data_IF_703076928454
#
_entry.id   IF_703076928454
#
_cell.length_a   1.000
_cell.length_b   1.000
_cell.length_c   1.000
_cell.angle_alpha   90.00
_cell.angle_beta   90.00
_cell.angle_gamma   90.00
#
_symmetry.space_group_name_H-M   'P 1'
#
loop_
_entity.id
_entity.type
_entity.pdbx_description
1 polymer ?
#
# COMPACT_ATOMS: atom_id res chain seq x y z
N UNK A 1 -22.61 7.84 0.37
CA UNK A 1 -21.35 7.51 -0.62
C UNK A 1 -20.07 7.58 -0.06
N UNK A 2 -19.51 6.98 0.32
CA UNK A 2 -18.15 6.62 0.76
C UNK A 2 -17.44 5.63 -0.67
N UNK A 3 -16.35 6.46 -1.04
CA UNK A 3 -15.47 5.53 -2.32
C UNK A 3 -14.25 5.02 -1.59
N UNK A 4 -14.00 3.93 -0.94
CA UNK A 4 -13.27 2.74 -0.69
C UNK A 4 -11.95 2.36 -1.71
N UNK A 5 -11.15 2.99 -1.00
CA UNK A 5 -9.69 2.45 -1.90
C UNK A 5 -8.90 1.58 -1.01
N UNK A 6 -8.60 0.21 -1.66
CA UNK A 6 -7.70 -0.86 -1.49
C UNK A 6 -6.43 -0.99 -2.42
N UNK A 7 -5.50 0.01 -1.47
CA UNK A 7 -4.26 -0.46 -2.38
C UNK A 7 -3.77 -1.82 -1.50
N UNK A 8 -3.70 -3.12 -2.70
CA UNK A 8 -2.78 -4.30 -2.53
C UNK A 8 -2.31 -4.46 -3.30
N UNK A 9 -0.68 -3.87 -2.48
CA UNK A 9 0.74 -4.18 -2.83
C UNK A 9 0.97 -5.04 -3.80
N UNK A 10 1.35 -5.20 -4.84
CA UNK A 10 2.24 -6.16 -6.06
C UNK A 10 0.90 -7.01 -6.44
N UNK A 11 -0.31 -6.78 -6.53
CA UNK A 11 -1.28 -7.55 -7.17
C UNK A 11 -1.05 -7.33 -8.58
N UNK A 12 -1.06 -8.84 -8.92
CA UNK A 12 -0.49 -8.92 -10.12
C UNK A 12 -1.95 -9.34 -11.07
N UNK A 13 -1.67 -8.51 -12.43
CA UNK A 13 -2.87 -9.07 -13.27
C UNK A 13 -2.90 -10.00 -13.86
N UNK A 14 -1.58 -10.79 -14.30
CA UNK A 14 -1.53 -12.17 -14.63
C UNK A 14 -1.82 -13.29 -13.59
N UNK A 15 -1.49 -12.71 -12.23
CA UNK A 15 -1.84 -13.67 -11.26
C UNK A 15 -3.46 -13.65 -10.69
N UNK A 16 -3.99 -12.87 -10.45
CA UNK A 16 -5.72 -12.77 -10.94
C UNK A 16 -5.88 -13.52 -12.14
N UNK A 17 -5.53 -13.51 -13.00
CA UNK A 17 -5.95 -14.36 -14.16
C UNK A 17 -5.91 -16.08 -13.86
N UNK A 18 -4.53 -15.92 -13.76
CA UNK A 18 -4.28 -17.02 -13.93
C UNK A 18 -4.75 -18.27 -12.72
N UNK A 19 -5.25 -17.34 -11.57
CA UNK A 19 -5.92 -18.08 -10.34
C UNK A 19 -7.05 -18.24 -10.64
N UNK A 20 -8.11 -17.11 -11.19
CA UNK A 20 -9.27 -17.47 -11.87
C UNK A 20 -9.79 -16.64 -10.33
N UNK A 21 -9.74 -15.48 -9.89
CA UNK A 21 -9.87 -15.39 -8.47
C UNK A 21 -10.99 -13.95 -8.98
N UNK A 22 -12.51 -14.14 -8.73
CA UNK A 22 -13.31 -12.99 -9.22
C UNK A 22 -13.48 -12.32 -7.94
N UNK A 23 -13.24 -12.02 -6.78
CA UNK A 23 -13.34 -11.01 -5.89
C UNK A 23 -12.54 -9.95 -5.68
N UNK A 24 -11.14 -10.30 -6.76
CA UNK A 24 -10.59 -8.91 -7.34
C UNK A 24 -11.21 -8.03 -8.42
N UNK A 25 -11.80 -9.06 -9.57
CA UNK A 25 -12.27 -8.60 -10.68
C UNK A 25 -13.88 -7.88 -10.04
N UNK A 26 -13.53 -6.77 -10.02
CA UNK A 26 -15.09 -6.21 -10.26
C UNK A 26 -15.71 -6.30 -10.95
N UNK A 27 -17.20 -4.87 -11.11
CA UNK A 27 -17.49 -4.87 -12.53
C UNK A 27 -17.09 -4.23 -13.56
N UNK A 28 -15.92 -3.80 -13.48
CA UNK A 28 -14.68 -3.27 -14.53
C UNK A 28 -13.41 -3.85 -13.62
N UNK A 29 -12.62 -4.21 -14.54
CA UNK A 29 -11.18 -4.45 -14.41
C UNK A 29 -10.25 -4.20 -15.42
N UNK A 30 -8.65 -3.93 -15.00
CA UNK A 30 -7.94 -4.15 -16.66
C UNK A 30 -6.07 -3.91 -15.73
N UNK A 31 -5.36 -4.41 -16.72
CA UNK A 31 -4.05 -4.33 -16.22
C UNK A 31 -3.93 -2.40 -16.46
N UNK A 32 -3.07 -1.83 -15.34
CA UNK A 32 -3.40 -0.29 -15.34
C UNK A 32 -1.41 -0.26 -15.55
N UNK A 33 -1.43 0.93 -16.20
CA UNK A 33 0.41 1.31 -16.16
C UNK A 33 0.82 1.46 -15.24
N UNK A 34 2.08 1.14 -14.88
CA UNK A 34 2.85 1.61 -13.41
C UNK A 34 4.08 2.95 -14.02
N UNK A 35 4.37 3.42 -12.75
CA UNK A 35 5.55 3.59 -13.15
C UNK A 35 6.95 3.21 -12.66
N UNK A 36 8.59 3.46 -13.11
CA UNK A 36 9.66 2.89 -12.30
C UNK A 36 10.67 4.54 -12.87
N UNK A 37 10.88 4.83 -12.04
CA UNK A 37 12.02 5.60 -11.72
C UNK A 37 13.53 5.32 -11.16
N UNK A 38 13.47 5.25 -10.06
CA UNK A 38 14.63 5.02 -8.97
C UNK A 38 15.18 3.72 -9.90
N UNK A 39 14.62 2.76 -10.24
CA UNK A 39 14.87 1.41 -10.62
C UNK A 39 14.42 1.16 -11.93
N UNK A 40 15.09 0.30 -12.78
CA UNK A 40 14.02 -0.65 -14.05
C UNK A 40 12.99 -1.41 -13.45
N UNK A 41 12.71 -1.37 -12.43
CA UNK A 41 11.34 -2.15 -12.04
C UNK A 41 10.52 -1.33 -10.58
N UNK A 42 9.72 -1.33 -11.04
CA UNK A 42 8.40 -0.54 -10.21
C UNK A 42 8.85 -0.88 -8.46
N UNK A 43 8.91 1.02 -7.79
CA UNK A 43 9.18 0.71 -6.38
C UNK A 43 8.09 1.36 -5.93
N UNK A 44 7.80 0.67 -4.34
CA UNK A 44 6.30 0.68 -3.76
C UNK A 44 6.26 2.67 -3.30
N UNK A 45 7.53 2.99 -2.90
CA UNK A 45 6.80 4.23 -2.49
C UNK A 45 6.99 4.89 -3.32
N UNK A 46 7.74 5.27 -4.19
CA UNK A 46 7.35 6.44 -5.28
C UNK A 46 6.43 6.25 -6.10
N UNK A 47 5.79 4.78 -6.20
CA UNK A 47 4.88 4.04 -7.37
C UNK A 47 3.46 5.14 -6.07
N UNK A 48 2.91 4.66 -5.38
CA UNK A 48 1.91 5.08 -4.14
C UNK A 48 2.06 6.41 -4.20
N UNK A 49 3.41 6.93 -4.02
CA UNK A 49 3.30 8.45 -3.94
C UNK A 49 2.88 9.18 -5.11
N UNK A 50 2.84 8.49 -6.79
CA UNK A 50 2.57 8.66 -7.69
C UNK A 50 0.69 8.79 -7.86
N UNK A 51 0.22 7.34 -7.21
CA UNK A 51 -0.77 7.41 -6.79
C UNK A 51 -1.94 7.95 -6.29
N UNK A 52 -1.15 8.87 -5.05
CA UNK A 52 -1.59 9.37 -4.29
C UNK A 52 -1.82 11.03 -5.02
N UNK A 53 -0.73 12.03 -5.33
CA UNK A 53 -0.53 12.73 -6.30
C UNK A 53 -0.87 13.00 -7.61
N UNK A 54 -0.94 11.90 -8.83
CA UNK A 54 -1.26 12.09 -10.14
C UNK A 54 0.26 12.41 -10.55
N UNK A 55 1.36 12.83 -9.69
CA UNK A 55 2.49 13.34 -10.43
C UNK A 55 3.44 12.31 -10.42
N UNK A 56 4.90 12.65 -11.43
CA UNK A 56 6.00 11.85 -11.40
C UNK A 56 6.86 11.93 -10.28
N UNK A 57 7.14 11.07 -9.91
CA UNK A 57 8.90 10.69 -9.07
C UNK A 57 9.48 12.23 -8.93
N UNK A 58 10.00 12.80 -9.59
CA UNK A 58 10.54 13.81 -9.51
C UNK A 58 9.95 15.22 -9.03
N UNK A 59 8.60 15.01 -9.46
CA UNK A 59 7.69 15.93 -8.80
C UNK A 59 7.25 16.06 -7.29
N UNK A 60 6.90 14.83 -7.33
CA UNK A 60 5.92 14.67 -5.92
C UNK A 60 7.66 14.24 -5.04
N UNK A 61 8.48 13.82 -5.31
CA UNK A 61 9.54 14.36 -4.96
C UNK A 61 10.37 12.89 -3.48
N UNK A 62 9.36 11.80 -3.62
CA UNK A 62 9.45 10.91 -2.79
C UNK A 62 10.88 9.90 -4.05
N UNK A 63 11.87 10.18 -4.26
CA UNK A 63 12.99 9.63 -5.25
C UNK A 63 14.15 9.61 -4.00
N UNK A 64 14.96 9.33 -4.86
CA UNK A 64 16.52 9.13 -3.86
C UNK A 64 16.87 9.82 -3.23
N UNK A 65 16.66 11.54 -3.20
CA UNK A 65 17.18 12.37 -1.70
C UNK A 65 16.19 12.30 -0.98
N UNK A 66 15.15 12.24 -0.80
CA UNK A 66 14.19 12.12 -0.12
C UNK A 66 13.25 10.30 -0.18
N UNK A 67 13.11 9.64 -0.38
CA UNK A 67 13.10 8.17 -0.04
C UNK A 67 13.43 7.57 0.76
N UNK A 68 14.35 7.96 1.62
CA UNK A 68 15.10 7.46 2.91
C UNK A 68 16.39 8.15 3.52
N UNK A 69 15.66 9.13 4.31
CA UNK A 69 16.95 10.37 4.50
C UNK A 69 17.50 9.79 5.73
N UNK A 70 18.78 9.32 6.21
CA UNK A 70 19.53 9.20 7.29
C UNK A 70 19.63 10.38 8.06
N UNK A 71 19.51 10.23 9.27
CA UNK A 71 19.64 11.86 10.42
C UNK A 71 21.29 12.14 10.13
N UNK A 72 22.11 11.54 9.50
CA UNK A 72 23.52 11.95 9.84
C UNK A 72 23.56 11.53 8.48
N UNK A 73 24.03 12.99 7.47
CA UNK A 73 24.74 13.33 6.72
C UNK A 73 25.92 12.52 5.88
N UNK A 74 26.47 11.80 6.45
CA UNK A 74 28.16 11.01 6.14
C UNK A 74 27.26 9.65 6.00
N UNK A 75 26.07 9.31 6.22
CA UNK A 75 25.64 7.79 6.43
C UNK A 75 24.55 8.21 4.91
N UNK A 76 24.12 9.24 4.80
CA UNK A 76 23.26 9.50 3.59
C UNK A 76 24.15 9.37 2.24
N UNK A 77 25.25 10.03 2.41
CA UNK A 77 26.22 10.20 1.36
C UNK A 77 26.84 8.93 0.81
N UNK A 78 26.76 8.58 1.76
CA UNK A 78 27.13 6.49 1.78
C UNK A 78 26.14 5.67 0.90
N UNK A 79 24.94 6.01 1.48
CA UNK A 79 24.06 4.72 0.94
C UNK A 79 23.38 5.08 -0.64
N UNK A 80 23.78 6.19 -1.28
CA UNK A 80 23.62 6.79 -2.46
C UNK A 80 24.13 5.78 -3.48
N UNK A 81 25.52 5.22 -2.62
CA UNK A 81 26.32 4.25 -3.66
C UNK A 81 26.12 2.86 -3.18
N UNK A 82 25.31 2.64 -2.07
CA UNK A 82 24.52 1.35 -2.04
C UNK A 82 23.23 1.04 -2.72
N UNK A 83 22.51 2.03 -3.10
CA UNK A 83 21.50 1.86 -4.06
C UNK A 83 21.59 0.87 -5.27
N UNK A 84 22.58 0.08 -5.68
CA UNK A 84 22.49 -0.74 -6.40
C UNK A 84 22.38 -2.13 -6.51
N UNK A 85 22.70 -2.16 -4.72
CA UNK A 85 22.47 -3.61 -4.19
C UNK A 85 21.22 -3.86 -4.23
N UNK A 86 21.32 -5.77 -3.94
CA UNK A 86 19.41 -6.21 -3.80
C UNK A 86 19.41 -6.18 -2.72
N UNK A 87 18.04 -6.22 -1.97
CA UNK A 87 16.69 -5.85 -1.25
C UNK A 87 17.09 -6.86 0.38
N UNK A 88 17.63 -7.80 0.00
CA UNK A 88 18.32 -8.55 0.84
C UNK A 88 20.01 -7.87 1.48
N UNK A 89 20.70 -7.38 1.08
CA UNK A 89 21.94 -6.55 0.90
C UNK A 89 21.50 -5.61 2.11
N UNK A 90 20.53 -4.34 1.38
CA UNK A 90 19.85 -3.35 2.01
C UNK A 90 19.36 -3.35 3.41
N UNK A 91 18.66 -4.56 3.40
CA UNK A 91 17.47 -4.52 4.58
C UNK A 91 19.06 -5.16 5.60
N UNK A 92 19.87 -6.40 5.36
CA UNK A 92 21.08 -6.28 6.20
C UNK A 92 22.20 -5.10 6.28
N UNK A 93 21.89 -3.82 5.60
CA UNK A 93 23.10 -2.97 5.96
C UNK A 93 21.99 -2.10 6.71
N UNK A 94 20.92 -2.10 6.38
CA UNK A 94 19.89 -0.86 7.50
C UNK A 94 20.00 -1.76 9.28
N UNK A 95 19.73 -2.65 9.15
CA UNK A 95 19.79 -3.31 10.62
C UNK A 95 21.06 -2.97 11.20
N UNK A 96 22.32 -3.17 10.44
CA UNK A 96 23.59 -3.20 11.09
C UNK A 96 24.17 -1.15 11.48
N UNK A 97 23.63 -0.68 10.65
CA UNK A 97 23.80 1.06 10.72
C UNK A 97 22.49 0.96 11.96
N UNK A 98 21.59 0.72 11.66
CA UNK A 98 20.12 1.33 13.13
C UNK A 98 21.27 0.08 14.05
N UNK A 99 21.29 -0.94 14.49
CA UNK A 99 22.44 -0.95 15.58
C UNK A 99 23.23 -0.63 16.54
N UNK A 100 24.51 0.16 14.79
CA UNK A 100 25.24 1.05 15.52
C UNK A 100 25.36 2.28 15.46
N UNK A 101 24.03 2.90 15.28
CA UNK A 101 23.95 3.99 15.11
C UNK A 101 23.06 4.85 16.16
N UNK A 102 21.61 3.86 15.97
CA UNK A 102 20.54 4.51 16.83
C UNK A 102 19.34 4.79 15.30
N UNK A 103 19.82 5.17 14.40
CA UNK A 103 19.10 6.14 13.47
C UNK A 103 18.91 4.68 12.58
N UNK A 104 16.74 5.59 12.23
CA UNK A 104 15.79 4.75 12.13
C UNK A 104 15.90 4.83 10.29
N UNK A 105 15.76 3.92 9.60
CA UNK A 105 15.16 4.14 8.26
C UNK A 105 14.09 4.44 8.38
N UNK A 106 13.61 5.72 7.45
CA UNK A 106 12.33 6.78 7.15
C UNK A 106 12.11 5.93 5.49
N UNK A 107 10.76 5.90 5.47
CA UNK A 107 9.88 5.75 4.16
C UNK A 107 9.55 7.02 3.82
N UNK A 108 10.40 7.70 2.35
CA UNK A 108 9.59 9.08 1.88
C UNK A 108 8.41 9.93 2.58
N UNK A 109 8.11 10.62 2.31
CA UNK A 109 6.31 10.74 2.59
C UNK A 109 6.62 12.41 1.69
N UNK A 110 5.69 13.02 0.62
CA UNK A 110 5.65 13.55 -0.20
C UNK A 110 4.74 15.29 0.54
N UNK A 111 5.70 16.14 0.07
CA UNK A 111 5.15 17.75 0.61
C UNK A 111 3.72 17.57 -0.68
N UNK A 112 3.87 17.25 -1.85
CA UNK A 112 2.95 17.76 -3.14
C UNK A 112 1.10 17.42 -2.31
N UNK A 113 0.51 18.11 -2.43
CA UNK A 113 -0.83 17.54 -2.67
C UNK A 113 -1.46 16.20 -3.34
N UNK A 114 -2.30 16.17 -1.95
CA UNK A 114 -2.39 14.35 -2.37
C UNK A 114 -4.05 14.03 -2.17
N UNK A 115 -4.47 12.94 -2.75
CA UNK A 115 -6.21 13.02 -2.61
C UNK A 115 -6.16 12.72 -1.29
N UNK A 116 -5.67 12.89 -0.67
CA UNK A 116 -6.13 12.00 1.30
C UNK A 116 -5.94 13.49 1.83
N UNK A 117 -5.69 14.32 1.45
CA UNK A 117 -5.66 16.10 1.92
C UNK A 117 -6.77 17.20 2.81
N UNK A 118 -7.69 16.49 1.67
CA UNK A 118 -9.53 17.14 2.37
C UNK A 118 -9.24 16.59 3.53
N UNK A 119 -10.23 17.19 4.35
CA UNK A 119 -10.70 16.79 5.73
C UNK A 119 -11.39 15.79 5.26
N UNK A 120 -13.01 15.22 4.71
CA UNK A 120 -13.56 14.41 4.12
C UNK A 120 -12.99 12.95 3.71
N UNK A 121 -11.56 12.97 3.85
CA UNK A 121 -10.49 12.07 3.05
C UNK A 121 -9.91 11.45 4.26
N UNK A 122 -9.75 9.71 4.57
CA UNK A 122 -8.99 9.73 5.27
C UNK A 122 -8.30 8.25 5.12
N UNK A 123 -6.76 8.09 5.40
CA UNK A 123 -5.76 7.33 4.99
C UNK A 123 -5.14 6.14 5.89
N UNK A 124 -4.95 5.00 5.50
CA UNK A 124 -3.98 4.08 6.66
C UNK A 124 -2.84 3.65 5.53
N UNK A 125 -1.54 3.74 6.49
CA UNK A 125 -0.79 2.98 5.76
C UNK A 125 0.12 3.11 4.29
N UNK A 126 -0.42 4.58 3.96
CA UNK A 126 -0.63 4.55 2.59
C UNK A 126 1.41 5.00 2.50
N UNK A 127 2.06 4.48 1.41
CA UNK A 127 3.72 4.93 1.52
C UNK A 127 3.79 5.53 0.63
N UNK A 128 4.36 6.99 1.41
CA UNK A 128 4.66 8.10 0.67
C UNK A 128 3.89 9.25 0.81
N UNK A 129 2.93 8.74 1.50
CA UNK A 129 1.60 9.69 2.14
C UNK A 129 1.55 9.72 3.98
N UNK A 130 1.50 8.85 4.13
CA UNK A 130 0.94 8.07 5.56
C UNK A 130 1.70 7.29 5.93
N UNK A 131 2.26 7.18 7.05
CA UNK A 131 2.65 6.59 8.20
C UNK A 131 3.58 5.42 7.31
N UNK A 132 4.88 5.67 7.42
CA UNK A 132 5.81 4.61 6.77
C UNK A 132 6.58 3.71 7.80
N UNK A 133 5.82 3.94 8.98
CA UNK A 133 6.14 2.79 10.03
C UNK A 133 5.40 1.51 9.87
N UNK A 134 4.56 0.56 9.69
CA UNK A 134 4.05 -0.23 9.03
C UNK A 134 4.44 -0.90 8.35
N UNK A 135 4.96 -0.15 7.09
CA UNK A 135 5.32 -0.74 5.88
C UNK A 135 6.73 -1.44 6.40
N UNK A 136 7.45 -0.24 7.24
CA UNK A 136 8.85 -1.07 7.96
C UNK A 136 8.69 -2.47 8.43
N UNK A 137 7.87 -2.42 9.42
CA UNK A 137 6.97 -3.18 10.29
C UNK A 137 7.40 -4.46 9.76
N UNK A 138 6.10 -4.91 8.37
CA UNK A 138 5.86 -5.90 7.13
C UNK A 138 7.29 -6.30 6.90
N UNK A 139 8.16 -5.27 6.56
CA UNK A 139 9.31 -5.68 5.78
C UNK A 139 10.34 -6.83 6.74
N UNK A 140 10.53 -6.11 7.81
CA UNK A 140 11.19 -6.61 9.06
C UNK A 140 10.70 -8.31 9.39
N UNK A 141 9.55 -8.61 8.75
CA UNK A 141 8.93 -10.24 8.95
C UNK A 141 9.91 -10.92 8.65
N UNK A 142 10.48 -10.36 7.40
CA UNK A 142 11.50 -11.23 6.04
C UNK A 142 12.57 -11.54 6.76
N UNK A 143 12.67 -10.49 7.96
CA UNK A 143 14.12 -10.24 7.96
C UNK A 143 14.90 -11.65 8.84
N UNK A 144 16.03 -12.08 8.79
CA UNK A 144 16.78 -13.25 8.65
C UNK A 144 16.21 -14.66 8.77
N UNK A 145 15.37 -15.13 7.71
CA UNK A 145 14.97 -16.41 7.42
C UNK A 145 13.95 -16.66 8.05
N UNK A 146 12.67 -16.09 8.74
CA UNK A 146 12.06 -16.54 9.51
C UNK A 146 11.21 -17.95 9.20
N UNK A 147 10.51 -18.37 10.03
CA UNK A 147 9.50 -19.59 10.17
C UNK A 147 8.31 -19.40 9.29
N UNK A 148 7.68 -19.98 8.40
CA UNK A 148 6.67 -19.78 7.50
C UNK A 148 5.35 -20.11 8.70
N UNK A 149 5.34 -20.02 9.86
CA UNK A 149 4.27 -19.84 10.85
C UNK A 149 4.54 -18.55 11.81
N UNK A 150 5.82 -18.22 11.37
CA UNK A 150 5.75 -16.88 12.18
C UNK A 150 5.40 -15.71 10.87
N UNK A 151 5.99 -15.81 9.75
CA UNK A 151 5.77 -15.25 8.76
C UNK A 151 4.30 -14.79 8.75
N UNK A 152 3.69 -16.22 7.96
CA UNK A 152 2.33 -15.78 8.09
C UNK A 152 1.18 -15.38 9.06
N UNK A 153 1.48 -15.85 10.67
CA UNK A 153 1.04 -14.97 11.63
C UNK A 153 0.96 -13.45 11.26
N UNK A 154 1.83 -12.91 11.70
CA UNK A 154 2.46 -11.64 11.62
C UNK A 154 1.87 -10.47 10.69
N UNK A 155 1.66 -10.86 9.15
CA UNK A 155 1.42 -11.11 7.34
C UNK A 155 0.04 -10.56 7.86
N UNK A 156 -0.23 -11.88 8.12
CA UNK A 156 -1.88 -11.99 8.41
C UNK A 156 -3.12 -11.41 9.45
N UNK A 157 -2.33 -11.54 10.69
CA UNK A 157 -2.32 -10.18 11.59
C UNK A 157 -2.39 -8.49 11.24
N UNK A 158 -1.57 -8.21 10.56
CA UNK A 158 -1.49 -6.67 10.54
C UNK A 158 -3.13 -6.81 8.98
N UNK A 159 -2.80 -7.55 7.94
CA UNK A 159 -3.68 -7.39 6.59
C UNK A 159 -5.10 -7.27 7.47
N UNK A 160 -5.28 -8.14 8.56
CA UNK A 160 -6.91 -8.15 9.13
C UNK A 160 -7.26 -6.67 9.66
N UNK A 161 -6.22 -6.19 10.29
CA UNK A 161 -6.06 -5.09 10.56
C UNK A 161 -7.10 -4.10 10.14
N UNK A 162 -5.55 -3.72 9.06
CA UNK A 162 -6.13 -2.98 7.36
C UNK A 162 -7.56 -3.12 6.67
N UNK A 163 -8.02 -4.50 6.46
CA UNK A 163 -9.26 -4.83 5.89
C UNK A 163 -10.14 -4.05 6.87
N UNK A 164 -10.22 -4.66 8.06
CA UNK A 164 -11.33 -4.03 8.91
C UNK A 164 -11.07 -2.57 8.90
N UNK A 165 -10.36 -1.88 9.34
CA UNK A 165 -10.31 -0.51 9.23
C UNK A 165 -11.19 -0.16 8.17
N UNK A 166 -11.29 -0.53 6.73
CA UNK A 166 -11.42 0.08 5.66
C UNK A 166 -13.01 -0.10 5.59
N UNK A 167 -13.42 -1.87 6.02
CA UNK A 167 -14.82 -1.43 5.91
C UNK A 167 -15.18 -0.77 7.27
N UNK A 168 -14.76 -0.72 8.73
CA UNK A 168 -15.01 0.62 9.56
C UNK A 168 -15.31 1.93 9.19
N UNK A 169 -14.43 2.48 8.23
CA UNK A 169 -14.18 3.56 7.66
C UNK A 169 -15.43 3.78 6.89
N UNK A 170 -15.96 2.82 5.33
CA UNK A 170 -17.39 2.69 5.31
C UNK A 170 -18.88 3.16 5.62
N UNK A 171 -18.81 3.27 7.53
CA UNK A 171 -19.88 3.17 7.99
C UNK A 171 -19.55 4.47 8.79
N UNK A 172 -18.58 5.85 8.07
CA UNK A 172 -18.61 7.21 8.91
C UNK A 172 -19.08 8.06 7.61
N UNK A 173 -19.11 9.18 8.14
CA UNK A 173 -19.82 10.08 6.87
C UNK A 173 -18.31 11.01 6.53
N UNK A 174 -17.46 10.08 5.77
CA UNK A 174 -16.53 10.35 4.95
C UNK A 174 -16.74 10.31 3.39
N UNK A 175 -15.77 10.61 2.74
CA UNK A 175 -16.12 10.68 1.25
C UNK A 175 -15.37 9.71 0.69
N UNK A 176 -13.88 9.91 1.15
CA UNK A 176 -12.49 8.77 0.90
C UNK A 176 -12.40 8.10 1.83
N UNK A 177 -12.09 6.73 1.76
CA UNK A 177 -11.21 6.34 2.64
C UNK A 177 -10.12 4.94 1.22
N UNK A 178 -9.00 5.51 2.02
CA UNK A 178 -7.94 4.73 1.22
C UNK A 178 -7.25 3.84 2.92
N UNK A 179 -6.78 2.55 2.23
CA UNK A 179 -5.69 1.77 3.09
C UNK A 179 -4.71 0.70 2.03
N UNK A 180 -3.52 0.89 2.41
CA UNK A 180 -2.93 0.31 1.98
C UNK A 180 -2.43 -1.39 2.64
N UNK A 181 -2.32 -2.28 2.09
CA UNK A 181 -2.04 -3.63 2.39
C UNK A 181 -1.16 -4.23 1.77
N UNK A 182 -0.25 -4.94 2.14
CA UNK A 182 1.18 -5.69 1.73
C UNK A 182 1.05 -7.25 1.61
N UNK A 183 0.08 -7.68 1.88
CA UNK A 183 0.02 -9.19 1.86
C UNK A 183 0.12 -9.89 0.75
N UNK A 184 0.18 -9.30 -0.09
CA UNK A 184 0.41 -10.36 -1.71
C UNK A 184 1.71 -9.95 -2.21
N UNK A 185 2.18 -9.03 -1.85
CA UNK A 185 3.92 -8.50 -2.73
C UNK A 185 4.63 -9.26 -1.40
N UNK A 186 4.47 -9.60 0.00
CA UNK A 186 5.29 -10.48 1.01
C UNK A 186 5.23 -11.46 0.31
N UNK A 187 4.08 -11.84 0.27
CA UNK A 187 3.50 -13.21 -0.49
C UNK A 187 4.32 -13.77 -1.97
N UNK A 188 4.36 -12.59 -2.88
CA UNK A 188 5.04 -13.00 -3.59
C UNK A 188 6.42 -13.38 -3.50
N UNK A 189 7.11 -12.30 -3.04
CA UNK A 189 8.71 -12.15 -2.16
C UNK A 189 8.53 -13.76 -1.79
N UNK A 190 8.02 -14.25 -0.52
CA UNK A 190 8.63 -15.39 -0.06
C UNK A 190 8.04 -16.83 -1.02
N UNK A 191 7.15 -17.09 -1.70
CA UNK A 191 6.09 -18.02 -2.04
C UNK A 191 6.50 -17.61 -4.01
N UNK A 192 7.15 -16.65 -4.41
CA UNK A 192 6.87 -16.65 -5.89
C UNK A 192 7.71 -18.05 -6.80
N UNK A 193 8.31 -19.04 -6.28
CA UNK A 193 8.90 -20.58 -6.70
C UNK A 193 8.03 -21.33 -6.19
N UNK A 194 6.56 -21.00 -5.29
CA UNK A 194 5.75 -21.98 -4.42
C UNK A 194 4.24 -21.65 -5.38
N UNK A 195 3.84 -21.98 -6.16
CA UNK A 195 2.84 -21.79 -6.95
C UNK A 195 1.02 -21.65 -5.76
N UNK A 196 1.27 -23.10 -5.08
CA UNK A 196 0.52 -23.70 -4.21
C UNK A 196 -0.21 -22.75 -3.25
N UNK A 197 1.08 -21.99 -2.55
CA UNK A 197 1.32 -20.91 -1.68
C UNK A 197 1.16 -20.04 -1.75
N UNK A 198 1.78 -19.25 -2.86
CA UNK A 198 1.16 -18.76 -3.49
C UNK A 198 -0.42 -17.93 -3.44
N UNK A 199 -0.69 -18.81 -4.64
CA UNK A 199 -2.42 -19.09 -4.43
C UNK A 199 -3.23 -18.66 -3.35
N UNK A 200 -2.59 -19.28 -2.35
CA UNK A 200 -3.43 -19.72 -1.32
C UNK A 200 -3.46 -18.64 -0.37
N UNK A 201 -2.57 -17.71 -0.37
CA UNK A 201 -2.46 -16.58 0.13
C UNK A 201 -3.13 -15.19 -0.72
N UNK A 202 -3.52 -15.44 -2.15
CA UNK A 202 -4.17 -14.46 -3.01
C UNK A 202 -5.28 -15.01 -2.77
N UNK A 203 -6.15 -16.28 -2.64
CA UNK A 203 -7.60 -16.22 -2.25
C UNK A 203 -7.69 -15.85 -1.17
N UNK A 204 -6.73 -16.27 0.21
CA UNK A 204 -7.18 -15.75 1.96
C UNK A 204 -6.70 -13.91 1.48
N UNK A 205 -6.23 -13.18 0.89
CA UNK A 205 -6.70 -12.15 0.41
C UNK A 205 -7.56 -11.53 0.03
N UNK A 206 -7.98 -12.44 -0.72
CA UNK A 206 -9.45 -11.78 -1.87
C UNK A 206 -10.32 -12.34 -1.08
N UNK A 207 -10.55 -13.20 0.00
CA UNK A 207 -12.11 -13.60 1.05
C UNK A 207 -11.73 -12.23 1.72
N UNK A 208 -10.88 -11.23 2.41
CA UNK A 208 -11.18 -10.32 2.80
C UNK A 208 -11.53 -8.99 2.27
N UNK A 209 -10.94 -9.11 0.94
CA UNK A 209 -11.78 -7.75 -0.04
C UNK A 209 -13.14 -8.33 -0.11
N UNK A 210 -13.61 -9.69 -0.15
CA UNK A 210 -14.74 -9.82 0.06
C UNK A 210 -15.69 -9.22 1.27
N UNK A 211 -15.30 -9.42 2.25
CA UNK A 211 -15.83 -8.83 3.20
C UNK A 211 -15.44 -7.39 3.57
N UNK A 212 -14.58 -6.70 2.84
CA UNK A 212 -14.69 -5.00 2.25
C UNK A 212 -15.84 -5.01 1.63
N UNK A 213 -16.05 -5.36 0.40
CA UNK A 213 -17.44 -5.16 -0.31
C UNK A 213 -18.95 -5.22 0.41
N UNK A 214 -18.94 -6.80 1.08
CA UNK A 214 -20.06 -7.12 1.55
C UNK A 214 -20.46 -6.02 2.92
N UNK A 215 -19.48 -5.24 3.48
CA UNK A 215 -19.83 -4.13 4.19
C UNK A 215 -20.00 -2.75 3.68
N UNK A 216 -19.92 -2.73 2.38
CA UNK A 216 -20.35 -1.57 1.69
C UNK A 216 -22.01 -1.52 1.77
N UNK A 217 -22.33 0.18 1.83
CA UNK A 217 -23.37 0.50 1.36
C UNK A 217 -23.66 0.40 0.18
N UNK A 218 -25.30 0.41 -0.33
CA UNK A 218 -25.45 0.69 -1.43
C UNK A 218 -25.49 1.62 -2.25
N UNK A 219 -24.96 2.52 -2.04
CA UNK A 219 -24.09 4.09 -2.86
C UNK A 219 -22.93 3.78 -2.75
N UNK A 220 -22.28 3.05 -1.94
CA UNK A 220 -20.63 3.33 -1.60
C UNK A 220 -20.23 2.29 -3.07
N UNK A 221 -18.55 2.75 -3.00
CA UNK A 221 -17.89 2.25 -4.29
C UNK A 221 -16.58 1.60 -3.61
N UNK A 222 -16.19 0.93 -4.64
CA UNK A 222 -14.78 -0.27 -4.05
C UNK A 222 -14.01 0.18 -5.53
N UNK A 223 -12.44 0.79 -5.28
CA UNK A 223 -11.80 0.91 -6.14
C UNK A 223 -10.49 -0.02 -5.31
N UNK A 224 -10.13 -1.14 -5.90
CA UNK A 224 -8.87 -1.92 -6.22
C UNK A 224 -7.76 -1.69 -6.45
N UNK A 225 -6.23 -1.26 -6.36
CA UNK A 225 -5.23 -0.85 -6.93
C UNK A 225 -4.07 -1.53 -6.61
N UNK A 226 -3.42 -1.76 -7.37
CA UNK A 226 -2.11 -2.26 -7.01
C UNK A 226 -0.97 -1.12 -7.64
N UNK A 227 -0.05 -0.47 -7.54
CA UNK A 227 1.41 -0.03 -7.96
C UNK A 227 1.80 -1.08 -8.74
N UNK A 228 2.43 -1.94 -8.86
CA UNK A 228 3.01 -2.98 -9.82
C UNK A 228 2.48 -4.45 -9.84
N UNK A 229 3.27 -5.64 -9.96
CA UNK A 229 2.33 -7.47 -9.81
C UNK A 229 3.82 -7.84 -9.72
N UNK A 230 4.29 -8.98 -9.63
CA UNK A 230 5.23 -9.74 -9.80
C UNK A 230 5.56 -11.21 -10.45
N UNK A 231 7.06 -11.09 -10.51
CA UNK A 231 7.17 -12.05 -11.37
C UNK A 231 7.49 -13.66 -10.70
N UNK A 232 6.91 -14.84 -11.00
CA UNK A 232 7.07 -16.11 -10.50
C UNK A 232 7.62 -16.89 -11.65
N UNK A 233 8.16 -18.50 -10.64
CA UNK A 233 8.93 -19.11 -11.43
C UNK A 233 8.13 -19.77 -12.75
N UNK A 234 6.84 -19.72 -12.42
CA UNK A 234 5.43 -20.93 -13.27
C UNK A 234 4.68 -19.99 -14.07
N UNK A 235 4.68 -18.64 -13.88
CA UNK A 235 4.13 -17.57 -15.29
C UNK A 235 5.62 -17.11 -16.06
N UNK A 236 6.48 -17.06 -15.49
CA UNK A 236 7.62 -15.82 -16.11
C UNK A 236 8.43 -16.87 -16.02
N UNK A 237 9.13 -17.96 -16.80
CA UNK A 237 10.17 -18.46 -16.70
C UNK A 237 11.39 -17.73 -17.44
N UNK A 238 12.03 -17.44 -16.68
CA UNK A 238 13.57 -16.60 -17.16
C UNK A 238 13.41 -15.13 -16.35
N UNK A 239 12.64 -14.78 -15.80
CA UNK A 239 12.76 -13.80 -14.67
C UNK A 239 13.17 -13.82 -13.15
N UNK A 240 13.36 -13.34 -12.27
CA UNK A 240 13.68 -13.77 -11.15
C UNK A 240 12.10 -13.65 -9.72
N UNK A 241 12.13 -14.53 -9.79
CA UNK A 241 10.94 -15.20 -8.67
C UNK A 241 10.17 -13.66 -7.85
N UNK A 242 9.57 -13.60 -7.38
CA UNK A 242 9.19 -12.31 -6.33
C UNK A 242 9.61 -11.29 -6.62
N UNK A 243 10.44 -11.02 -8.06
CA UNK A 243 10.57 -9.63 -8.33
C UNK A 243 9.33 -8.54 -8.95
N UNK A 244 9.32 -7.60 -8.81
CA UNK A 244 8.30 -6.50 -9.28
C UNK A 244 7.85 -6.75 -11.20
N UNK A 245 7.26 -6.74 -11.39
CA UNK A 245 6.80 -6.80 -12.34
C UNK A 245 6.38 -5.28 -12.80
N UNK A 246 6.14 -4.81 -14.35
CA UNK A 246 4.92 -4.16 -14.97
C UNK A 246 3.52 -4.21 -14.70
N UNK A 247 2.93 -5.37 -14.04
CA UNK A 247 1.25 -5.64 -14.35
C UNK A 247 0.48 -5.08 -13.32
N UNK A 248 0.76 -3.64 -12.49
CA UNK A 248 -0.24 -3.60 -11.96
C UNK A 248 -1.90 -3.62 -12.42
N UNK A 249 -2.63 -4.11 -11.13
CA UNK A 249 -4.01 -4.49 -11.36
C UNK A 249 -4.70 -2.83 -10.93
N UNK A 250 -5.78 -3.07 -11.45
CA UNK A 250 -7.16 -2.04 -11.26
C UNK A 250 -8.25 -2.57 -11.45
N UNK A 251 -9.13 -2.51 -10.85
CA UNK A 251 -10.49 -2.63 -10.19
C UNK A 251 -11.62 -1.79 -9.42
N UNK A 252 -12.83 -1.79 -10.24
CA UNK A 252 -13.61 -1.18 -9.53
C UNK A 252 -15.40 -1.70 -9.79
N UNK A 253 -16.01 -1.19 -8.27
CA UNK A 253 -17.72 -1.22 -9.16
C UNK A 253 -18.10 -0.04 -9.68
N UNK A 254 -17.64 0.93 -9.75
CA UNK A 254 -17.97 1.96 -10.96
C UNK A 254 -18.23 1.69 -12.19
N UNK A 255 -19.42 2.27 -12.96
CA UNK A 255 -19.47 0.96 -14.18
C UNK A 255 -18.83 2.34 -15.03
N UNK A 256 -17.73 3.65 -14.67
CA UNK A 256 -16.98 3.76 -16.11
C UNK A 256 -15.84 2.83 -16.00
N UNK A 257 -15.08 1.91 -15.29
CA UNK A 257 -14.39 1.17 -15.28
C UNK A 257 -13.25 1.71 -14.67
N UNK A 258 -12.55 1.34 -14.38
CA UNK A 258 -10.75 1.34 -13.68
C UNK A 258 -10.00 2.69 -14.13
N UNK A 259 -9.21 3.18 -12.95
CA UNK A 259 -8.14 4.37 -14.04
C UNK A 259 -6.85 3.59 -15.14
N UNK A 260 -6.63 3.67 -15.90
CA UNK A 260 -6.05 3.47 -16.67
C UNK A 260 -3.92 3.56 -16.57
N UNK A 261 -3.62 4.17 -15.42
CA UNK A 261 -2.72 4.53 -15.23
C UNK A 261 -2.48 5.37 -13.80
N UNK A 262 -1.31 4.58 -13.21
CA UNK A 262 -1.09 5.24 -11.85
C UNK A 262 -1.11 6.51 -11.32
N UNK A 263 -1.11 7.20 -12.80
CA UNK A 263 -1.18 8.85 -13.32
C UNK A 263 -2.93 9.74 -13.05
N UNK A 264 -3.65 8.39 -13.06
CA UNK A 264 -4.43 9.15 -13.94
C UNK A 264 -6.11 8.98 -12.20
N UNK A 265 -5.27 8.14 -11.03
CA UNK A 265 -6.01 7.73 -9.93
C UNK A 265 -6.39 8.94 -9.21
N UNK A 266 -5.51 10.20 -8.80
CA UNK A 266 -6.06 11.39 -8.43
C UNK A 266 -7.61 12.20 -8.87
N UNK A 267 -7.14 12.11 -10.35
CA UNK A 267 -8.18 12.87 -11.41
C UNK A 267 -9.42 11.94 -11.05
N UNK A 268 -9.30 10.63 -11.44
CA UNK A 268 -10.32 9.71 -10.77
C UNK A 268 -11.13 9.87 -10.21
N UNK A 269 -10.43 9.66 -9.06
CA UNK A 269 -10.90 9.51 -7.66
C UNK A 269 -11.65 11.28 -7.37
N UNK A 270 -11.45 11.90 -7.76
CA UNK A 270 -11.58 13.52 -7.17
C UNK A 270 -12.83 13.75 -8.50
N UNK A 271 -13.12 13.16 -9.65
CA UNK A 271 -14.01 13.31 -10.39
C UNK A 271 -15.41 12.57 -9.41
N UNK A 272 -15.25 11.23 -8.88
CA UNK A 272 -16.18 10.48 -8.61
C UNK A 272 -16.60 10.43 -7.05
N UNK A 273 -16.17 11.66 -6.25
CA UNK A 273 -16.49 11.28 -4.39
C UNK A 273 -17.61 12.38 -4.26
N UNK A 274 -18.54 12.45 -3.66
CA UNK A 274 -19.59 13.36 -3.30
C UNK A 274 -19.16 13.55 -2.31
N UNK A 275 -18.97 14.96 -1.81
CA UNK A 275 -18.49 15.88 -0.90
C UNK A 275 -19.56 16.18 -0.15
N UNK A 276 -20.75 16.42 -0.49
CA UNK A 276 -21.86 16.41 0.18
C UNK A 276 -21.96 17.47 1.16
N UNK A 277 -22.50 18.06 2.30
CA UNK A 277 -22.22 17.97 3.50
C UNK A 277 -21.99 17.54 4.36
N UNK A 278 -20.46 17.12 4.27
CA UNK A 278 -19.62 17.12 5.41
C UNK A 278 -19.84 17.67 6.39
N UNK A 279 -20.10 17.08 7.64
CA UNK A 279 -20.64 17.20 9.07
C UNK A 279 -19.65 16.91 10.16
N UNK A 280 -18.52 17.22 10.52
CA UNK A 280 -17.86 16.66 12.10
C UNK A 280 -19.06 17.87 13.11
N UNK A 281 -19.54 16.84 13.98
CA UNK A 281 -19.66 17.10 15.13
C UNK A 281 -19.31 17.13 16.17
N UNK A 282 -18.95 18.28 16.99
CA UNK A 282 -18.10 18.11 17.93
C UNK A 282 -18.22 17.23 19.15
N UNK A 283 -17.18 16.19 19.36
CA UNK A 283 -17.73 15.28 20.54
C UNK A 283 -17.84 15.72 21.87
N UNK A 284 -18.68 16.57 23.05
CA UNK A 284 -18.66 16.89 24.28
C UNK A 284 -17.91 15.94 25.34
N UNK A 285 -17.03 16.27 25.58
CA UNK A 285 -15.93 15.24 26.53
C UNK A 285 -15.81 16.03 27.93
N UNK A 286 -15.78 14.83 28.64
CA UNK A 286 -15.68 15.89 29.71
C UNK A 286 -14.30 15.79 30.85
N UNK A 287 -13.78 17.04 30.02
CA UNK A 287 -12.53 17.27 29.73
C UNK A 287 -11.63 17.24 31.38
N UNK A 288 -12.63 17.52 32.25
CA UNK A 288 -12.00 17.53 33.57
C UNK A 288 -11.56 16.15 33.96
N UNK A 289 -13.13 15.78 34.16
CA UNK A 289 -12.70 13.90 34.43
C UNK A 289 -11.04 13.16 33.57
N UNK A 290 -11.08 13.67 32.05
CA UNK A 290 -10.14 13.26 31.26
C UNK A 290 -8.38 13.58 32.16
N UNK A 291 -8.65 14.98 32.51
CA UNK A 291 -7.13 15.48 33.18
C UNK A 291 -7.30 15.06 34.51
N UNK A 292 -7.87 14.27 35.28
CA UNK A 292 -8.01 14.06 36.60
C UNK A 292 -7.49 12.58 36.78
N UNK A 293 -7.67 11.74 35.17
CA UNK A 293 -7.37 10.55 34.63
C UNK A 293 -5.89 10.76 33.98
N UNK A 294 -5.70 11.75 33.40
CA UNK A 294 -4.01 11.79 33.21
C UNK A 294 -4.34 11.64 31.74
N UNK A 295 -4.76 11.58 31.14
CA UNK A 295 -5.60 11.26 29.64
C UNK A 295 -5.19 12.57 28.74
N UNK A 296 -5.18 13.73 29.35
CA UNK A 296 -5.31 14.94 28.48
C UNK A 296 -4.54 15.91 29.82
N UNK A 297 -4.03 16.71 28.70
CA UNK A 297 -3.20 18.21 30.10
C UNK A 297 -4.35 19.33 30.02
#
# INVERSE_FOLDING_TARGET
MTLVILAIDALDTKLVEHYDIDEYRLDAHTQMETVAHQFEHPFTPEAWATVATGLHPTEHGVTEDGTSSWNNPLIDFASKFVGHLDVHTRAWLGNKITALTGEEYTVGVTDAPTIFDPEYAVVHNWPGVANGAELRKTWQITDGDPPKEYFERELKGMAVQQFAWAREMAQHPIALAGVHVHTVDMASHAYGEQEDELERLYRWTAEQVRHVREGLGEDDELLILSDHGSYTSFLDPGEVPGKHAFRAFASTTHPDGPPKSVFDVKEWVEERIDVGEYQESNLDLPKEQLRDLGYID
#
